data_IF_451156785877
#
_entry.id   IF_451156785877
#
_cell.length_a   1.000
_cell.length_b   1.000
_cell.length_c   1.000
_cell.angle_alpha   90.00
_cell.angle_beta   90.00
_cell.angle_gamma   90.00
#
_symmetry.space_group_name_H-M   'P 1'
#
loop_
_entity.id
_entity.type
_entity.pdbx_description
1 polymer ?
#
# COMPACT_ATOMS: atom_id res chain seq x y z
N UNK A 1 2.89 34.80 8.31
CA UNK A 1 4.00 34.02 9.46
C UNK A 1 5.33 34.85 10.34
N UNK A 2 5.40 34.39 11.05
CA UNK A 2 6.85 35.64 11.85
C UNK A 2 7.81 34.09 12.43
N UNK A 3 8.73 33.88 11.35
CA UNK A 3 9.39 32.63 11.86
C UNK A 3 10.34 32.25 11.01
N UNK A 4 11.42 32.23 11.01
CA UNK A 4 12.76 31.56 10.05
C UNK A 4 11.96 30.74 8.89
N UNK A 5 11.19 29.67 8.94
CA UNK A 5 10.40 28.58 8.37
C UNK A 5 9.90 29.48 7.06
N UNK A 6 10.25 29.00 5.78
CA UNK A 6 9.67 29.38 4.57
C UNK A 6 8.75 28.16 4.20
N UNK A 7 7.70 28.53 3.56
CA UNK A 7 7.05 27.28 2.88
C UNK A 7 6.47 28.17 1.70
N UNK A 8 6.85 26.88 0.50
CA UNK A 8 6.62 27.45 -0.95
C UNK A 8 5.79 26.41 -1.24
N UNK A 9 4.72 26.45 -1.97
CA UNK A 9 4.05 25.44 -2.70
C UNK A 9 3.56 25.76 -4.53
N UNK A 10 4.54 25.50 -5.05
CA UNK A 10 4.87 26.14 -6.75
C UNK A 10 3.14 25.56 -7.56
N UNK A 11 2.35 24.79 -6.93
CA UNK A 11 1.35 24.58 -7.17
C UNK A 11 -0.31 24.75 -5.82
N UNK A 12 0.32 25.41 -5.14
CA UNK A 12 -0.81 26.34 -3.90
C UNK A 12 -1.32 27.18 -4.62
N UNK A 13 -3.04 26.81 -4.68
CA UNK A 13 -3.63 27.70 -5.52
C UNK A 13 -3.96 27.46 -6.90
N UNK A 14 -3.20 26.48 -8.09
CA UNK A 14 -3.37 26.43 -8.70
C UNK A 14 -4.56 25.88 -9.23
N UNK A 15 -6.02 26.33 -10.26
CA UNK A 15 -6.97 26.65 -10.75
C UNK A 15 -7.27 24.88 -11.12
N UNK A 16 -6.22 24.18 -11.43
CA UNK A 16 -6.61 22.31 -12.29
C UNK A 16 -6.31 21.46 -10.91
N UNK A 17 -5.01 21.68 -10.02
CA UNK A 17 -4.90 21.35 -8.82
C UNK A 17 -6.23 21.46 -7.92
N UNK A 18 -6.33 22.84 -7.27
CA UNK A 18 -7.35 22.74 -6.09
C UNK A 18 -8.52 22.05 -7.12
N UNK A 19 -9.21 22.33 -8.48
CA UNK A 19 -10.56 21.50 -9.22
C UNK A 19 -10.59 20.15 -8.61
N UNK A 20 -9.56 19.86 -9.35
CA UNK A 20 -9.23 18.26 -9.63
C UNK A 20 -9.42 17.51 -7.64
N UNK A 21 -8.73 18.12 -6.86
CA UNK A 21 -8.73 18.22 -5.46
C UNK A 21 -10.22 17.99 -5.13
N UNK A 22 -10.83 19.14 -5.09
CA UNK A 22 -12.19 19.64 -4.89
C UNK A 22 -13.42 18.44 -5.62
N UNK A 23 -13.36 18.07 -6.49
CA UNK A 23 -14.17 16.87 -7.31
C UNK A 23 -13.81 15.64 -6.66
N UNK A 24 -12.30 15.31 -6.56
CA UNK A 24 -11.42 13.89 -6.15
C UNK A 24 -12.67 14.01 -4.17
N UNK A 25 -12.64 14.93 -3.29
CA UNK A 25 -13.35 15.04 -1.92
C UNK A 25 -14.91 15.08 -2.46
N UNK A 26 -15.49 15.47 -3.30
CA UNK A 26 -16.84 15.06 -3.58
C UNK A 26 -17.33 13.90 -3.79
N UNK A 27 -16.44 13.26 -5.06
CA UNK A 27 -16.50 11.73 -4.46
C UNK A 27 -16.80 11.13 -3.79
N UNK A 28 -15.83 11.17 -3.07
CA UNK A 28 -15.39 10.59 -1.60
C UNK A 28 -16.28 10.64 -0.25
N UNK A 29 -16.52 12.25 -0.43
CA UNK A 29 -18.22 12.27 0.30
C UNK A 29 -19.29 11.64 -0.13
N UNK A 30 -19.67 11.93 -1.70
CA UNK A 30 -20.34 10.97 -2.26
C UNK A 30 -20.88 9.42 -1.86
N UNK A 31 -19.51 9.00 -2.19
CA UNK A 31 -19.73 7.35 -2.61
C UNK A 31 -18.57 6.72 -0.55
N UNK A 32 -19.35 6.78 0.69
CA UNK A 32 -18.21 6.70 1.31
C UNK A 32 -17.74 4.75 1.24
N UNK A 33 -18.81 4.33 0.80
CA UNK A 33 -18.74 2.89 0.82
C UNK A 33 -17.43 2.72 -0.18
N UNK A 34 -16.85 3.37 -0.87
CA UNK A 34 -15.44 3.38 -1.19
C UNK A 34 -14.44 2.95 -0.07
N UNK A 35 -14.20 3.35 1.08
CA UNK A 35 -13.64 3.00 1.75
C UNK A 35 -13.36 1.39 2.77
N UNK A 36 -14.98 1.10 2.82
CA UNK A 36 -15.16 -0.03 3.28
C UNK A 36 -14.67 -1.31 2.02
N UNK A 37 -14.97 -0.94 0.95
CA UNK A 37 -14.54 -1.76 -0.58
C UNK A 37 -13.32 -1.96 -0.15
N UNK A 38 -12.56 -0.83 -0.20
CA UNK A 38 -11.04 -0.82 -0.60
C UNK A 38 -10.15 -1.56 1.10
N UNK A 39 -10.86 -1.49 2.14
CA UNK A 39 -10.14 -2.04 3.33
C UNK A 39 -10.53 -3.47 3.16
N UNK A 40 -11.65 -3.82 2.60
CA UNK A 40 -11.87 -5.33 2.83
C UNK A 40 -11.41 -5.70 1.72
N UNK A 41 -10.34 -4.90 0.36
CA UNK A 41 -9.44 -5.78 -0.34
C UNK A 41 -8.30 -6.11 0.19
N UNK A 42 -7.74 -5.17 1.09
CA UNK A 42 -6.23 -4.99 1.32
C UNK A 42 -6.36 -5.92 2.70
N UNK A 43 -7.51 -6.23 3.22
CA UNK A 43 -7.92 -8.10 4.16
C UNK A 43 -7.34 -8.81 3.83
N UNK A 44 -7.97 -8.89 2.25
CA UNK A 44 -8.05 -9.90 1.78
C UNK A 44 -6.01 -10.40 1.33
N UNK A 45 -5.32 -9.51 0.94
CA UNK A 45 -3.95 -9.11 0.71
C UNK A 45 -3.18 -9.30 2.49
N UNK A 46 -3.57 -9.06 2.91
CA UNK A 46 -3.04 -9.04 4.48
C UNK A 46 -3.36 -10.27 4.83
N UNK A 47 -4.81 -11.76 5.05
CA UNK A 47 -4.70 -12.42 5.23
C UNK A 47 -4.18 -13.80 4.22
N UNK A 48 -3.88 -13.43 3.17
CA UNK A 48 -2.84 -13.77 2.02
C UNK A 48 -0.99 -13.52 2.38
N UNK A 49 -0.68 -12.66 2.79
CA UNK A 49 0.67 -12.61 3.19
C UNK A 49 0.74 -13.53 4.63
N UNK A 50 -0.14 -13.15 5.69
CA UNK A 50 -0.04 -13.75 7.17
C UNK A 50 -0.25 -15.27 7.10
N UNK A 51 -0.75 -16.01 6.24
CA UNK A 51 -1.23 -17.29 5.33
C UNK A 51 0.50 -17.57 5.28
N UNK A 52 0.94 -17.44 4.73
CA UNK A 52 2.34 -17.41 4.16
C UNK A 52 3.69 -16.94 5.39
N UNK A 53 3.29 -16.97 6.21
CA UNK A 53 4.12 -16.68 7.84
C UNK A 53 4.78 -15.44 7.70
N UNK A 54 4.30 -14.71 7.35
CA UNK A 54 4.83 -13.10 7.21
C UNK A 54 4.18 -12.31 7.75
N UNK A 55 5.01 -10.95 8.63
CA UNK A 55 4.37 -10.18 8.89
C UNK A 55 3.85 -8.96 8.25
N UNK A 56 2.88 -8.77 9.01
CA UNK A 56 2.02 -7.53 7.70
C UNK A 56 1.42 -5.99 9.07
N UNK A 57 1.70 -5.47 8.85
CA UNK A 57 1.07 -3.92 8.94
C UNK A 57 0.19 -3.38 8.99
N UNK A 58 -1.04 -3.15 8.69
CA UNK A 58 -2.09 -2.76 8.33
C UNK A 58 -2.68 -1.57 8.90
N UNK A 59 -3.20 -0.77 8.10
CA UNK A 59 -4.05 0.28 8.89
C UNK A 59 -5.48 0.45 7.26
N UNK A 60 -6.40 0.57 7.20
CA UNK A 60 -7.20 0.94 6.41
C UNK A 60 -6.48 -0.26 4.93
N UNK A 61 -6.69 0.79 3.56
CA UNK A 61 -6.47 0.31 2.91
C UNK A 61 -4.88 0.42 2.37
N UNK A 62 -3.56 0.60 3.31
CA UNK A 62 -2.57 0.33 3.38
C UNK A 62 -1.88 -0.21 4.22
N UNK A 63 -1.23 -1.37 3.50
CA UNK A 63 -0.04 -2.34 3.92
C UNK A 63 1.12 -2.48 3.70
N UNK A 64 1.72 -3.04 4.91
CA UNK A 64 3.24 -3.30 4.38
C UNK A 64 3.11 -4.40 5.22
N UNK A 65 4.10 -5.31 4.43
CA UNK A 65 4.44 -7.04 4.14
C UNK A 65 6.23 -6.84 4.57
N UNK A 66 6.43 -7.42 5.97
CA UNK A 66 7.64 -7.88 6.10
C UNK A 66 8.03 -9.38 6.33
N UNK A 67 9.17 -9.38 5.84
CA UNK A 67 9.32 -10.88 5.29
C UNK A 67 10.64 -11.04 6.58
N UNK A 68 9.93 -11.37 7.73
CA UNK A 68 10.32 -11.90 9.24
C UNK A 68 8.47 -12.21 9.82
N UNK A 69 8.88 -13.05 11.04
CA UNK A 69 8.07 -13.52 11.80
C UNK A 69 7.58 -13.07 13.09
N UNK A 70 8.85 -12.08 12.92
CA UNK A 70 8.99 -11.14 14.60
C UNK A 70 7.89 -9.96 14.41
N UNK A 71 7.44 -9.69 15.49
CA UNK A 71 6.33 -8.05 15.40
C UNK A 71 7.15 -7.23 14.92
N UNK A 72 6.81 -6.17 13.85
CA UNK A 72 7.42 -5.12 13.48
C UNK A 72 6.64 -3.57 13.95
N UNK A 73 7.03 -2.82 14.74
CA UNK A 73 6.52 -2.17 15.62
C UNK A 73 7.63 -0.52 15.65
N UNK A 74 8.84 -0.47 14.88
CA UNK A 74 9.42 0.56 15.09
C UNK A 74 10.78 0.32 13.49
N UNK A 75 11.35 1.29 13.10
CA UNK A 75 12.62 1.17 12.22
C UNK A 75 13.71 -0.32 12.34
N UNK A 76 13.88 -0.64 13.58
CA UNK A 76 15.08 -1.33 14.44
C UNK A 76 13.91 -2.42 14.11
N UNK A 77 13.24 -2.98 14.37
CA UNK A 77 12.05 -4.24 14.16
C UNK A 77 12.28 -4.22 12.53
N UNK A 78 11.89 -3.47 11.79
CA UNK A 78 11.88 -3.36 10.83
C UNK A 78 13.04 -3.91 9.74
N UNK A 79 14.15 -3.45 10.10
CA UNK A 79 15.65 -4.06 9.30
C UNK A 79 16.26 -5.23 9.86
N UNK A 80 15.64 -5.59 10.75
CA UNK A 80 15.76 -7.30 10.79
C UNK A 80 14.61 -8.36 10.15
N UNK A 81 14.08 -7.86 8.69
CA UNK A 81 13.44 -8.88 8.09
C UNK A 81 14.65 -8.88 6.61
N UNK A 82 14.16 -9.89 6.23
CA UNK A 82 14.73 -10.63 4.91
C UNK A 82 14.65 -10.08 3.85
N UNK A 83 15.81 -8.69 3.58
CA UNK A 83 15.27 -8.53 2.65
C UNK A 83 16.08 -8.68 1.21
N UNK A 84 16.78 -9.79 1.10
CA UNK A 84 16.81 -11.34 0.28
C UNK A 84 15.93 -11.60 -0.50
N UNK A 85 15.03 -12.57 0.76
CA UNK A 85 14.09 -12.77 0.62
C UNK A 85 12.68 -11.98 -0.20
N UNK A 86 12.88 -10.95 0.45
CA UNK A 86 11.76 -9.82 -0.33
C UNK A 86 12.17 -9.41 -1.75
N UNK A 87 13.83 -9.09 -1.87
CA UNK A 87 14.11 -8.73 -3.67
C UNK A 87 13.63 -9.98 -4.87
N UNK A 88 13.85 -11.82 -4.03
CA UNK A 88 13.25 -12.50 -4.47
C UNK A 88 12.05 -12.64 -5.19
N UNK A 89 11.26 -12.25 -4.12
CA UNK A 89 9.53 -12.45 -4.22
C UNK A 89 9.65 -11.20 -4.85
N UNK A 90 9.80 -9.69 -4.70
CA UNK A 90 9.46 -8.93 -5.57
C UNK A 90 9.41 -9.14 -7.52
N UNK A 91 10.71 -9.72 -7.54
CA UNK A 91 11.51 -10.28 -9.10
C UNK A 91 10.26 -11.33 -9.25
N UNK A 92 9.48 -12.10 -8.68
CA UNK A 92 8.72 -13.17 -8.92
C UNK A 92 7.33 -12.56 -9.11
N UNK A 93 7.05 -11.67 -8.36
CA UNK A 93 5.51 -10.39 -8.47
C UNK A 93 5.83 -10.00 -9.94
N UNK A 94 6.63 -9.28 -10.69
CA UNK A 94 7.07 -8.29 -11.38
C UNK A 94 6.82 -9.69 -12.72
N UNK A 95 7.93 -11.05 -13.05
CA UNK A 95 7.63 -11.30 -13.80
C UNK A 95 5.90 -12.14 -13.69
N UNK A 96 4.99 -11.90 -12.45
CA UNK A 96 3.70 -12.00 -12.95
C UNK A 96 2.70 -10.77 -13.59
N UNK A 97 3.50 -10.22 -13.97
CA UNK A 97 2.90 -9.32 -14.03
C UNK A 97 2.03 -8.15 -13.02
N UNK A 98 2.56 -8.23 -11.75
CA UNK A 98 2.12 -7.57 -10.71
C UNK A 98 3.90 -6.66 -10.17
N UNK A 99 3.49 -5.54 -9.95
CA UNK A 99 4.24 -4.51 -9.87
C UNK A 99 3.77 -4.16 -8.18
N UNK A 100 4.62 -4.30 -7.58
CA UNK A 100 4.42 -3.87 -6.11
C UNK A 100 5.59 -3.36 -5.35
N UNK A 101 5.64 -2.34 -4.05
CA UNK A 101 6.48 -1.55 -3.56
C UNK A 101 7.73 -2.34 -3.97
N UNK A 102 9.00 -1.36 -4.43
CA UNK A 102 10.55 -2.04 -4.67
C UNK A 102 11.25 -2.58 -3.46
N UNK A 103 10.76 -1.89 -2.28
CA UNK A 103 11.14 -1.92 -1.49
C UNK A 103 9.95 -2.02 0.26
N UNK A 104 10.77 -3.38 0.42
CA UNK A 104 9.60 -3.97 1.82
C UNK A 104 9.38 -2.76 2.90
N UNK A 105 10.27 -1.60 2.86
CA UNK A 105 10.36 -0.31 3.85
C UNK A 105 9.26 0.94 3.12
N UNK A 106 8.73 0.21 2.17
CA UNK A 106 7.53 0.93 1.28
C UNK A 106 6.36 0.31 1.85
N UNK A 107 5.20 1.16 2.02
CA UNK A 107 3.47 0.84 2.17
C UNK A 107 3.41 0.65 0.31
N UNK A 108 2.49 -0.33 0.79
CA UNK A 108 1.25 -0.36 -0.76
C UNK A 108 -0.05 0.15 -0.03
N UNK A 109 -0.63 0.46 -1.32
CA UNK A 109 -2.12 1.06 -1.21
C UNK A 109 -2.93 0.21 -2.20
N UNK A 110 -4.20 0.08 -1.56
CA UNK A 110 -5.27 -0.53 -2.82
C UNK A 110 -6.38 0.53 -2.81
N UNK A 111 -6.52 0.60 -3.99
CA UNK A 111 -7.57 1.52 -4.35
C UNK A 111 -8.59 1.22 -4.98
N UNK A 112 -9.65 1.91 -5.21
CA UNK A 112 -11.21 1.72 -5.67
C UNK A 112 -10.87 1.24 -7.36
N UNK A 113 -9.80 1.56 -7.78
CA UNK A 113 -9.84 1.31 -9.07
C UNK A 113 -8.85 -0.73 -9.56
N UNK A 114 -8.67 -1.01 -8.06
CA UNK A 114 -8.04 -2.35 -8.05
C UNK A 114 -9.79 -3.02 -7.90
N UNK A 115 -10.32 -3.85 -9.37
CA UNK A 115 -10.97 -5.01 -9.13
C UNK A 115 -11.00 -6.30 -8.07
N UNK A 116 -12.00 -6.79 -7.64
CA UNK A 116 -11.78 -8.24 -7.26
C UNK A 116 -11.21 -9.22 -7.92
N UNK A 117 -11.07 -9.21 -9.36
CA UNK A 117 -10.27 -10.19 -9.92
C UNK A 117 -8.82 -10.25 -10.15
N UNK A 118 -8.67 -8.54 -9.86
CA UNK A 118 -6.95 -7.97 -9.72
C UNK A 118 -6.67 -9.05 -8.43
N UNK A 119 -7.56 -8.24 -7.70
CA UNK A 119 -6.85 -8.55 -6.22
C UNK A 119 -6.51 -10.19 -5.75
N UNK A 120 -7.75 -11.12 -6.31
CA UNK A 120 -7.37 -12.21 -6.32
C UNK A 120 -6.40 -12.84 -7.05
N UNK A 121 -6.38 -12.65 -8.20
CA UNK A 121 -4.99 -12.77 -8.97
C UNK A 121 -3.68 -12.25 -8.18
N UNK A 122 -3.63 -11.35 -7.62
CA UNK A 122 -2.44 -10.69 -6.62
C UNK A 122 -2.38 -11.84 -5.37
N UNK A 123 -3.42 -12.28 -4.90
CA UNK A 123 -3.75 -13.34 -3.98
C UNK A 123 -2.67 -14.85 -4.16
N UNK A 124 -3.02 -15.05 -5.60
CA UNK A 124 -2.45 -16.17 -6.11
C UNK A 124 -0.97 -16.47 -6.31
N UNK A 125 -0.61 -14.99 -6.90
CA UNK A 125 0.78 -14.80 -6.95
C UNK A 125 1.41 -15.08 -6.16
N UNK A 126 1.26 -13.79 -4.82
CA UNK A 126 1.94 -13.93 -3.64
C UNK A 126 2.29 -15.85 -3.54
N UNK A 127 0.76 -16.54 -2.67
CA UNK A 127 1.17 -17.90 -2.57
C UNK A 127 2.21 -18.50 -3.40
N UNK A 128 2.23 -18.27 -4.59
CA UNK A 128 3.09 -18.98 -5.47
C UNK A 128 4.96 -18.10 -5.59
N UNK A 129 4.60 -17.15 -5.01
CA UNK A 129 6.01 -16.43 -4.85
C UNK A 129 7.17 -15.87 -3.39
N UNK A 130 6.68 -16.63 -2.39
CA UNK A 130 6.44 -16.44 -0.98
C UNK A 130 6.94 -18.00 -0.42
#
# INVERSE_FOLDING_TARGET
>A
PLGPVYQAGTLSGNPVAVTAGLETLRQLIAHPEIYAEIDRKAEKLEETYRERGLTVNRVGSLLSCFFTKEPVTDYRSALRSDTKAFAAYFANMLERGIYVAPSQFEAMFVSAAHSDEMIERTCRAIRESV
#
